data_IF_332490954262
#
_entry.id   IF_332490954262
#
_cell.length_a   1.000
_cell.length_b   1.000
_cell.length_c   1.000
_cell.angle_alpha   90.00
_cell.angle_beta   90.00
_cell.angle_gamma   90.00
#
_symmetry.space_group_name_H-M   'P 1'
#
loop_
_entity.id
_entity.type
_entity.pdbx_description
1 polymer ?
#
# COMPACT_ATOMS: atom_id res chain seq x y z
N UNK A 1 53.12 25.79 18.08
CA UNK A 1 51.71 26.09 17.99
C UNK A 1 51.03 24.61 18.22
N UNK A 2 50.91 24.60 19.89
CA UNK A 2 49.78 23.09 20.22
C UNK A 2 48.47 23.50 19.91
N UNK A 3 48.10 22.96 19.10
CA UNK A 3 46.50 22.88 18.69
C UNK A 3 46.02 21.63 20.18
N UNK A 4 45.54 22.24 20.79
CA UNK A 4 44.83 21.65 21.64
C UNK A 4 43.31 21.49 21.44
N UNK A 5 42.65 20.62 20.72
CA UNK A 5 40.99 20.25 20.10
C UNK A 5 40.58 20.10 21.16
N UNK A 6 39.45 20.29 21.83
CA UNK A 6 39.42 19.88 22.94
C UNK A 6 38.58 18.65 22.80
N UNK A 7 39.47 17.50 23.32
CA UNK A 7 38.37 16.38 23.38
C UNK A 7 36.88 15.93 23.35
N UNK A 8 36.14 16.73 23.61
CA UNK A 8 34.55 17.17 23.36
C UNK A 8 34.40 17.16 22.42
N UNK A 9 34.92 17.85 21.47
CA UNK A 9 34.30 18.18 20.05
C UNK A 9 34.68 16.78 19.22
N UNK A 10 35.81 16.05 19.63
CA UNK A 10 36.07 14.78 18.91
C UNK A 10 35.28 13.95 19.21
N UNK A 11 34.56 13.51 20.28
CA UNK A 11 33.47 12.68 20.60
C UNK A 11 32.39 12.69 20.06
N UNK A 12 32.52 14.15 19.94
CA UNK A 12 30.60 14.35 19.33
C UNK A 12 30.91 14.48 17.78
N UNK A 13 32.04 14.33 16.94
CA UNK A 13 32.25 14.39 15.79
C UNK A 13 32.07 12.66 15.27
N UNK A 14 32.72 11.80 16.35
CA UNK A 14 32.73 10.36 16.19
C UNK A 14 31.25 9.88 16.29
N UNK A 15 30.74 10.29 17.80
CA UNK A 15 29.44 10.04 17.63
C UNK A 15 28.48 10.02 16.43
N UNK A 16 28.50 11.31 15.66
CA UNK A 16 28.13 11.64 14.42
C UNK A 16 28.42 11.23 13.40
N UNK A 17 29.83 10.30 13.13
CA UNK A 17 29.92 9.65 12.06
C UNK A 17 29.21 8.54 12.09
N UNK A 18 29.19 8.07 13.37
CA UNK A 18 28.88 6.56 13.68
C UNK A 18 27.34 6.62 13.52
N UNK A 19 26.50 7.36 13.91
CA UNK A 19 25.31 7.82 13.54
C UNK A 19 24.76 8.23 12.14
N UNK A 20 25.36 8.35 11.22
CA UNK A 20 25.62 8.60 9.96
C UNK A 20 25.83 7.67 9.14
N UNK A 21 26.70 6.45 9.83
CA UNK A 21 27.30 5.24 8.74
C UNK A 21 25.68 4.63 9.33
N UNK A 22 25.17 3.95 10.41
CA UNK A 22 23.95 3.68 11.00
C UNK A 22 22.93 3.99 10.21
N UNK A 23 22.31 5.39 10.16
CA UNK A 23 21.62 5.41 9.18
C UNK A 23 21.34 5.15 7.56
N UNK A 24 22.39 4.86 7.34
CA UNK A 24 23.31 4.71 5.77
C UNK A 24 22.78 3.66 5.82
N UNK A 25 23.66 2.36 6.63
CA UNK A 25 23.12 0.78 6.00
C UNK A 25 21.75 0.46 6.76
N UNK A 26 21.10 1.01 7.39
CA UNK A 26 19.79 1.01 7.36
C UNK A 26 18.91 1.20 6.32
N UNK A 27 19.07 2.12 5.42
CA UNK A 27 18.50 2.84 4.44
C UNK A 27 19.02 2.05 2.80
N UNK A 28 19.91 1.78 2.78
CA UNK A 28 20.59 0.60 1.66
C UNK A 28 20.48 -0.51 1.82
N UNK A 29 20.44 -1.25 3.17
CA UNK A 29 20.68 -2.42 3.41
C UNK A 29 19.00 -3.10 4.24
N UNK A 30 19.02 -2.72 5.08
CA UNK A 30 17.40 -3.13 5.77
C UNK A 30 16.59 -2.93 5.16
N UNK A 31 16.13 -1.41 4.63
CA UNK A 31 14.64 -1.02 4.29
C UNK A 31 14.01 -1.52 2.88
N UNK A 32 15.19 -1.58 1.94
CA UNK A 32 15.03 -2.39 0.33
C UNK A 32 14.53 -3.55 0.99
N UNK A 33 15.08 -4.85 1.56
CA UNK A 33 14.78 -6.21 1.42
C UNK A 33 13.54 -6.26 2.43
N UNK A 34 13.05 -5.42 3.12
CA UNK A 34 11.93 -4.94 4.33
C UNK A 34 10.58 -5.02 3.10
N UNK A 35 11.02 -3.80 2.25
CA UNK A 35 10.21 -3.57 0.95
C UNK A 35 9.48 -4.60 0.00
N UNK A 36 11.15 -5.44 0.00
CA UNK A 36 10.80 -6.73 -0.73
C UNK A 36 10.11 -7.53 -0.48
N UNK A 37 10.40 -8.10 0.74
CA UNK A 37 9.58 -8.97 1.60
C UNK A 37 7.98 -8.73 2.01
N UNK A 38 7.25 -7.65 1.94
CA UNK A 38 6.38 -6.56 1.87
C UNK A 38 5.83 -7.12 0.58
N UNK A 39 6.18 -6.72 -0.35
CA UNK A 39 5.98 -6.87 -2.00
C UNK A 39 5.27 -8.43 -2.20
N UNK A 40 6.27 -9.50 -1.73
CA UNK A 40 6.10 -10.64 -2.10
C UNK A 40 5.15 -11.41 -1.16
N UNK A 41 5.29 -11.22 0.12
CA UNK A 41 4.11 -11.05 1.13
C UNK A 41 2.40 -10.43 0.66
N UNK A 42 2.50 -9.35 0.36
CA UNK A 42 1.28 -8.71 -0.31
C UNK A 42 0.81 -9.07 -1.52
N UNK A 43 1.60 -8.91 -2.44
CA UNK A 43 1.16 -9.90 -3.86
C UNK A 43 0.42 -11.47 -3.60
N UNK A 44 1.29 -12.26 -3.01
CA UNK A 44 0.72 -13.83 -2.66
C UNK A 44 -0.82 -13.15 -2.15
N UNK A 45 -0.98 -12.76 -0.88
CA UNK A 45 -2.03 -12.16 -0.26
C UNK A 45 -3.22 -11.82 -1.51
N UNK A 46 -2.57 -10.98 -2.17
CA UNK A 46 -3.79 -10.17 -2.77
C UNK A 46 -4.30 -11.01 -4.24
N UNK A 47 -3.33 -11.78 -4.64
CA UNK A 47 -3.43 -12.97 -5.74
C UNK A 47 -4.13 -13.99 -5.23
N UNK A 48 -4.06 -14.60 -4.00
CA UNK A 48 -4.82 -15.46 -3.31
C UNK A 48 -6.58 -14.66 -3.27
N UNK A 49 -6.76 -13.28 -2.54
CA UNK A 49 -7.97 -13.15 -2.30
C UNK A 49 -8.22 -13.04 -4.06
N UNK A 50 -8.09 -12.28 -4.99
CA UNK A 50 -8.74 -12.57 -6.44
C UNK A 50 -8.60 -13.77 -6.67
N UNK A 51 -8.22 -15.11 -6.19
CA UNK A 51 -8.86 -16.45 -7.19
C UNK A 51 -10.19 -16.78 -6.01
N UNK A 52 -9.70 -16.44 -4.72
CA UNK A 52 -11.03 -16.67 -3.71
C UNK A 52 -12.51 -16.14 -4.05
N UNK A 53 -12.20 -14.92 -4.58
CA UNK A 53 -13.50 -14.23 -4.58
C UNK A 53 -13.83 -13.85 -5.85
N UNK A 54 -13.17 -14.09 -7.01
CA UNK A 54 -13.22 -14.48 -8.52
C UNK A 54 -14.23 -16.01 -8.37
N UNK A 55 -14.08 -17.06 -7.43
CA UNK A 55 -14.96 -18.31 -7.78
C UNK A 55 -16.42 -18.08 -7.80
N UNK A 56 -17.34 -18.30 -8.76
CA UNK A 56 -18.81 -18.21 -9.53
C UNK A 56 -19.88 -18.41 -8.30
N UNK A 57 -19.37 -19.01 -7.04
CA UNK A 57 -20.56 -19.03 -5.83
C UNK A 57 -19.99 -17.46 -4.89
N UNK A 58 -19.39 -16.78 -4.85
CA UNK A 58 -19.10 -15.95 -3.94
C UNK A 58 -19.72 -13.98 -4.77
N UNK A 59 -18.85 -14.62 -6.61
CA UNK A 59 -19.06 -13.47 -7.29
C UNK A 59 -20.18 -12.46 -7.04
N UNK A 60 -21.64 -13.30 -6.74
CA UNK A 60 -23.14 -13.02 -6.75
C UNK A 60 -23.24 -12.04 -5.17
N UNK A 61 -22.50 -11.65 -4.03
CA UNK A 61 -22.54 -11.05 -3.06
C UNK A 61 -21.15 -9.76 -3.62
N UNK A 62 -22.17 -8.44 -2.89
CA UNK A 62 -21.88 -7.41 -3.90
C UNK A 62 -20.74 -7.07 -2.73
N UNK A 63 -20.42 -7.82 -1.68
CA UNK A 63 -19.60 -7.66 -0.39
C UNK A 63 -17.99 -8.03 -1.12
N UNK A 64 -18.27 -9.32 -1.44
CA UNK A 64 -16.98 -9.78 -2.25
C UNK A 64 -16.65 -8.89 -3.53
N UNK A 65 -17.23 -8.09 -4.35
CA UNK A 65 -17.00 -7.17 -5.73
C UNK A 65 -16.09 -6.14 -5.00
N UNK A 66 -16.36 -5.60 -3.89
CA UNK A 66 -15.55 -4.36 -3.25
C UNK A 66 -14.19 -5.25 -2.71
N UNK A 67 -13.91 -5.97 -1.76
CA UNK A 67 -13.26 -6.84 -1.16
C UNK A 67 -12.43 -7.40 -3.10
N UNK A 68 -12.44 -7.47 -3.90
CA UNK A 68 -12.31 -8.15 -5.46
C UNK A 68 -11.30 -6.82 -6.05
N UNK A 69 -12.31 -5.57 -6.29
CA UNK A 69 -11.85 -4.73 -6.64
C UNK A 69 -10.31 -4.18 -5.26
N UNK A 70 -10.55 -3.85 -4.35
CA UNK A 70 -9.24 -3.54 -3.29
C UNK A 70 -8.27 -4.20 -3.49
N UNK A 71 -8.38 -5.47 -3.83
CA UNK A 71 -7.12 -6.39 -3.80
C UNK A 71 -6.83 -6.06 -5.07
N UNK A 72 -7.20 -5.84 -5.93
CA UNK A 72 -7.23 -5.40 -7.65
C UNK A 72 -6.06 -3.87 -6.97
N UNK A 73 -6.68 -2.77 -6.58
CA UNK A 73 -6.16 -1.43 -6.53
C UNK A 73 -5.17 -1.88 -5.69
N UNK A 74 -4.64 -2.31 -4.67
CA UNK A 74 -3.74 -3.13 -3.72
C UNK A 74 -2.53 -3.47 -4.19
N UNK A 75 -2.45 -4.52 -5.15
CA UNK A 75 -1.71 -5.05 -6.19
C UNK A 75 -0.99 -3.76 -7.36
N UNK A 76 -1.99 -2.45 -7.98
CA UNK A 76 -1.36 -1.87 -8.71
C UNK A 76 -0.29 -0.85 -7.33
N UNK A 77 -1.08 -0.51 -6.97
CA UNK A 77 -0.08 0.23 -5.81
C UNK A 77 0.78 -0.21 -5.51
N UNK A 78 1.12 -1.47 -5.25
CA UNK A 78 2.41 -2.39 -4.52
C UNK A 78 3.31 -2.19 -5.91
N UNK A 79 2.67 -2.33 -7.58
CA UNK A 79 3.23 -2.45 -8.29
C UNK A 79 4.26 -1.30 -8.87
N UNK A 80 3.26 0.11 -8.75
CA UNK A 80 4.02 1.16 -8.89
C UNK A 80 4.54 2.08 -7.84
N UNK A 81 5.01 1.69 -6.51
CA UNK A 81 4.91 2.43 -5.60
C UNK A 81 6.46 1.54 -4.92
N UNK A 82 6.31 0.08 -3.92
CA UNK A 82 7.06 -0.41 -3.64
C UNK A 82 8.20 -1.55 -4.62
N UNK A 83 7.82 -1.90 -5.48
CA UNK A 83 8.47 -2.62 -6.25
C UNK A 83 9.31 -1.50 -7.78
N UNK A 84 9.40 -0.51 -7.99
CA UNK A 84 9.84 0.63 -7.99
C UNK A 84 10.54 1.06 -7.09
N UNK A 85 10.58 1.09 -5.79
CA UNK A 85 11.47 1.85 -4.68
C UNK A 85 12.46 1.01 -4.63
N UNK A 86 12.01 -0.42 -4.45
CA UNK A 86 13.02 -1.54 -4.64
C UNK A 86 14.23 -1.46 -5.48
N UNK A 87 13.41 -1.63 -6.47
CA UNK A 87 14.65 -1.39 -8.10
C UNK A 87 15.62 -0.11 -7.98
N UNK A 88 14.82 0.92 -7.17
CA UNK A 88 15.74 2.22 -7.45
C UNK A 88 16.92 2.11 -6.43
N UNK A 89 16.73 1.64 -5.25
CA UNK A 89 17.82 1.91 -4.19
C UNK A 89 18.95 0.69 -4.48
N UNK A 90 18.82 -0.61 -4.87
CA UNK A 90 19.38 -1.84 -5.10
C UNK A 90 19.96 -1.49 -6.45
N UNK A 91 19.25 -1.09 -7.65
CA UNK A 91 19.69 -1.87 -9.02
C UNK A 91 20.34 -0.05 -9.42
N UNK A 92 20.17 0.99 -8.87
CA UNK A 92 19.63 2.33 -9.29
C UNK A 92 19.41 2.57 -10.55
N UNK A 93 17.98 1.98 -10.73
CA UNK A 93 16.87 2.05 -11.95
C UNK A 93 16.59 3.09 -11.36
N UNK A 94 16.43 4.31 -12.78
CA UNK A 94 15.90 5.30 -12.70
C UNK A 94 14.12 5.17 -13.46
N UNK A 95 13.59 5.12 -12.47
CA UNK A 95 12.37 5.21 -12.69
C UNK A 95 11.88 6.39 -13.82
N UNK A 96 10.83 6.16 -14.85
CA UNK A 96 10.36 7.41 -15.98
C UNK A 96 9.81 8.24 -14.75
N UNK A 97 8.78 8.12 -13.95
CA UNK A 97 8.24 8.91 -12.79
C UNK A 97 8.97 10.46 -12.92
N UNK A 98 10.27 10.56 -13.23
CA UNK A 98 10.71 12.23 -13.20
C UNK A 98 11.42 12.65 -14.11
N UNK A 99 10.96 11.73 -15.47
CA UNK A 99 11.23 12.43 -16.91
C UNK A 99 10.60 13.68 -17.40
N UNK A 100 9.33 13.63 -16.54
CA UNK A 100 8.35 14.73 -17.15
C UNK A 100 7.49 15.34 -15.93
N UNK A 101 7.26 16.45 -15.88
CA UNK A 101 6.35 17.66 -14.70
C UNK A 101 4.50 16.57 -14.53
N UNK A 102 4.36 16.43 -15.63
CA UNK A 102 2.84 15.33 -15.94
C UNK A 102 3.29 14.24 -15.00
N UNK A 103 4.05 13.26 -15.60
CA UNK A 103 4.21 11.61 -15.02
C UNK A 103 4.71 11.76 -13.66
N UNK A 104 5.46 12.68 -12.45
CA UNK A 104 5.46 13.59 -11.08
C UNK A 104 4.18 13.12 -10.68
N UNK A 105 3.74 14.52 -11.23
CA UNK A 105 2.13 14.87 -10.77
C UNK A 105 1.38 13.97 -10.82
N UNK A 106 1.36 12.57 -11.81
CA UNK A 106 0.29 11.54 -11.43
C UNK A 106 0.73 10.79 -10.85
N UNK A 107 2.01 9.90 -10.52
CA UNK A 107 2.96 9.23 -9.84
C UNK A 107 2.21 9.54 -8.46
N UNK A 108 2.54 10.95 -7.80
CA UNK A 108 2.32 11.22 -6.42
C UNK A 108 0.56 11.50 -5.95
N UNK A 109 -0.50 11.74 -7.42
CA UNK A 109 -1.96 11.26 -7.53
C UNK A 109 -2.22 9.99 -6.82
N UNK A 110 -1.68 8.87 -7.89
CA UNK A 110 -1.75 7.94 -7.36
C UNK A 110 -1.15 7.04 -6.40
N UNK A 111 -0.15 7.74 -5.69
CA UNK A 111 0.43 7.14 -4.44
C UNK A 111 -0.57 7.33 -3.48
N UNK A 112 -1.27 8.76 -3.27
CA UNK A 112 -2.13 9.13 -2.25
C UNK A 112 -3.07 8.57 -2.72
N UNK A 113 -4.13 8.33 -3.64
CA UNK A 113 -5.54 8.36 -4.50
C UNK A 113 -5.76 6.37 -4.00
N UNK A 114 -4.41 5.61 -4.73
CA UNK A 114 -4.77 3.89 -4.11
C UNK A 114 -5.22 3.65 -3.36
N UNK A 115 -4.03 4.20 -2.21
CA UNK A 115 -4.57 3.20 -0.79
C UNK A 115 -6.28 3.90 -0.11
N UNK A 116 -6.29 5.37 -0.31
CA UNK A 116 -7.49 5.70 -0.46
C UNK A 116 -8.39 5.41 -0.55
N UNK A 117 -8.48 4.75 -1.76
CA UNK A 117 -9.45 3.79 -2.78
C UNK A 117 -10.02 2.78 -1.96
N UNK A 118 -8.78 1.97 -2.01
CA UNK A 118 -8.81 0.86 -1.24
C UNK A 118 -9.59 0.88 -0.14
N UNK A 119 -8.92 1.39 0.67
CA UNK A 119 -9.56 1.64 2.03
C UNK A 119 -11.23 1.94 2.09
N UNK A 120 -11.20 3.00 1.30
CA UNK A 120 -12.71 3.27 0.92
C UNK A 120 -13.73 2.30 0.53
N UNK A 121 -13.12 1.24 -0.39
CA UNK A 121 -13.55 -0.11 -0.91
C UNK A 121 -13.93 -1.08 0.46
N UNK A 122 -12.77 -0.96 1.02
CA UNK A 122 -13.12 -2.08 2.45
C UNK A 122 -14.14 -1.51 3.06
N UNK A 123 -13.95 -0.03 3.52
CA UNK A 123 -14.99 0.47 4.38
C UNK A 123 -16.57 0.06 3.67
N UNK A 124 -16.38 0.06 2.35
CA UNK A 124 -17.98 -0.20 1.38
C UNK A 124 -18.32 -1.77 1.54
N UNK A 125 -17.10 -2.90 1.92
CA UNK A 125 -17.61 -3.69 2.14
C UNK A 125 -18.06 -3.92 3.57
N UNK A 126 -17.23 -3.77 4.33
CA UNK A 126 -17.87 -3.49 5.75
C UNK A 126 -19.40 -3.28 6.22
N UNK A 127 -19.58 -1.67 5.63
CA UNK A 127 -21.02 -1.35 5.41
C UNK A 127 -22.16 -2.51 5.06
N UNK A 128 -22.01 -2.55 4.09
CA UNK A 128 -22.27 -4.25 2.99
C UNK A 128 -22.93 -5.24 3.90
N UNK A 129 -21.35 -5.44 4.42
CA UNK A 129 -22.08 -6.69 5.57
C UNK A 129 -22.74 -6.23 6.88
N UNK A 130 -22.87 -5.12 6.74
CA UNK A 130 -23.39 -4.73 8.63
C UNK A 130 -24.95 -4.39 8.25
N UNK A 131 -24.91 -4.12 7.20
CA UNK A 131 -26.57 -3.84 6.22
C UNK A 131 -27.51 -4.87 6.31
N UNK A 132 -26.92 -6.36 5.82
CA UNK A 132 -27.25 -7.66 5.57
C UNK A 132 -27.39 -7.96 6.90
N UNK A 133 -26.84 -7.98 8.25
CA UNK A 133 -27.19 -8.01 9.89
C UNK A 133 -28.07 -7.63 10.40
N UNK A 134 -28.52 -5.87 10.05
CA UNK A 134 -29.80 -5.38 10.81
C UNK A 134 -31.10 -5.55 10.32
N UNK A 135 -32.26 -5.43 11.28
CA UNK A 135 -33.17 -6.22 11.22
C UNK A 135 -33.92 -5.53 9.69
N UNK A 136 -35.12 -6.27 9.40
CA UNK A 136 -35.68 -6.37 8.08
C UNK A 136 -36.59 -5.01 8.19
N UNK A 137 -36.90 -4.39 9.32
CA UNK A 137 -37.48 -2.45 9.04
C UNK A 137 -36.40 -2.04 9.27
N UNK A 138 -35.51 -1.99 9.53
CA UNK A 138 -34.23 -0.97 9.65
C UNK A 138 -34.34 -0.42 7.92
N UNK A 139 -33.40 1.39 7.87
CA UNK A 139 -33.32 1.69 6.34
C UNK A 139 -32.24 0.90 5.53
N UNK A 140 -31.14 0.62 6.39
CA UNK A 140 -30.27 -0.25 5.81
C UNK A 140 -30.32 -1.28 4.95
N UNK A 141 -31.27 -1.81 5.35
CA UNK A 141 -32.17 -3.39 4.88
C UNK A 141 -32.63 -2.81 3.44
N UNK A 142 -33.23 -1.70 3.24
CA UNK A 142 -33.94 -1.48 2.33
C UNK A 142 -33.31 -0.86 1.17
N UNK A 143 -32.01 -0.31 1.37
CA UNK A 143 -30.76 -0.27 0.34
C UNK A 143 -30.65 -0.91 -0.21
N UNK A 144 -30.35 -2.77 0.79
CA UNK A 144 -30.02 -3.84 0.39
C UNK A 144 -30.44 -4.60 -0.69
N UNK A 145 -32.17 -4.29 -0.20
CA UNK A 145 -32.87 -4.87 -1.29
C UNK A 145 -32.82 -4.01 -3.23
N UNK A 146 -32.29 -2.56 -2.85
CA UNK A 146 -32.29 -1.66 -3.90
C UNK A 146 -31.09 -2.39 -4.53
N UNK A 147 -30.37 -2.99 -4.54
CA UNK A 147 -28.62 -3.33 -5.05
C UNK A 147 -29.09 -4.86 -5.22
N UNK A 148 -30.07 -5.62 -5.34
CA UNK A 148 -30.49 -6.75 -5.60
C UNK A 148 -31.52 -6.41 -7.08
N UNK A 149 -30.84 -6.86 -8.12
CA UNK A 149 -31.62 -6.96 -9.29
C UNK A 149 -32.31 -8.33 -9.52
N UNK A 150 -33.70 -8.26 -9.91
CA UNK A 150 -34.29 -9.34 -9.32
C UNK A 150 -33.57 -10.73 -10.08
N UNK A 151 -33.39 -11.82 -9.60
CA UNK A 151 -33.17 -12.84 -10.41
C UNK A 151 -34.29 -13.69 -10.52
N UNK A 152 -34.43 -14.11 -11.86
CA UNK A 152 -35.36 -15.04 -13.06
C UNK A 152 -34.52 -16.74 -12.21
#
# INVERSE_FOLDING_TARGET
MNFNIPITNITFLMQKSISYDTYEFIGTEILPNIMLICFILGLIGFIGNIFTFLQPNLRWNNCCIYILCSSIVDIIYLSINTFPSYLQTIYLFKLPWNLSFNLCKLYYFLYSFLPQLSINLLLLSIIDRYACTCALTSWAHRLNKLKMVPRL
#
